data_IF_032256746759
#
_entry.id   IF_032256746759
#
_cell.length_a   1.000
_cell.length_b   1.000
_cell.length_c   1.000
_cell.angle_alpha   90.00
_cell.angle_beta   90.00
_cell.angle_gamma   90.00
#
_symmetry.space_group_name_H-M   'P 1'
#
loop_
_entity.id
_entity.type
_entity.pdbx_description
1 polymer ?
#
# COMPACT_ATOMS: atom_id res chain seq x y z
N UNK A 1 -3.02 11.81 18.99
CA UNK A 1 -2.92 11.11 17.69
C UNK A 1 -1.73 10.38 17.38
N UNK A 2 -0.94 9.76 17.72
CA UNK A 2 0.85 9.32 16.78
C UNK A 2 0.13 8.48 15.34
N UNK A 3 0.82 9.07 14.17
CA UNK A 3 0.67 8.70 12.91
C UNK A 3 2.33 7.65 12.48
N UNK A 4 2.03 6.79 12.29
CA UNK A 4 3.05 6.67 11.80
C UNK A 4 3.02 6.01 10.07
N UNK A 5 3.53 6.40 9.41
CA UNK A 5 4.28 5.98 8.15
C UNK A 5 5.60 5.52 7.53
N UNK A 6 5.54 4.05 7.16
CA UNK A 6 6.94 3.40 7.12
C UNK A 6 6.57 2.49 5.97
N UNK A 7 7.50 2.14 5.23
CA UNK A 7 7.86 1.33 3.81
C UNK A 7 7.57 -0.38 4.37
N UNK A 8 6.94 -1.08 4.08
CA UNK A 8 6.45 -2.61 4.76
C UNK A 8 8.18 -3.16 4.71
N UNK A 9 7.94 -4.34 5.81
CA UNK A 9 8.52 -5.13 5.93
C UNK A 9 8.23 -6.88 6.03
N UNK A 10 9.09 -7.52 5.56
CA UNK A 10 8.66 -9.20 5.34
C UNK A 10 7.63 -9.61 7.00
N UNK A 11 7.62 -9.05 8.03
CA UNK A 11 6.50 -9.49 8.93
C UNK A 11 5.18 -8.69 8.68
N UNK A 12 4.81 -8.15 7.93
CA UNK A 12 3.54 -7.51 7.74
C UNK A 12 2.97 -8.55 6.50
N UNK A 13 3.60 -9.65 5.86
CA UNK A 13 3.35 -10.43 4.70
C UNK A 13 2.16 -11.14 4.93
N UNK A 14 1.71 -11.07 6.10
CA UNK A 14 0.69 -11.88 5.98
C UNK A 14 -0.83 -10.97 6.32
N UNK A 15 -0.58 -9.72 7.09
CA UNK A 15 -1.34 -8.85 6.97
C UNK A 15 -1.70 -8.30 5.59
N UNK A 16 -0.41 -7.70 4.80
CA UNK A 16 -0.63 -7.01 3.66
C UNK A 16 -1.77 -8.25 2.83
N UNK A 17 -1.02 -9.59 2.65
CA UNK A 17 -2.29 -10.74 1.94
C UNK A 17 -3.68 -10.38 2.28
N UNK A 18 -3.72 -10.31 4.09
CA UNK A 18 -5.36 -10.65 4.41
C UNK A 18 -5.76 -9.23 3.73
N UNK A 19 -5.56 -8.00 4.10
CA UNK A 19 -6.10 -6.89 3.49
C UNK A 19 -6.19 -6.89 1.80
N UNK A 20 -5.37 -6.76 1.01
CA UNK A 20 -5.80 -7.98 -0.67
C UNK A 20 -7.11 -8.84 -0.78
N UNK A 21 -6.92 -9.70 0.40
CA UNK A 21 -7.94 -10.66 -0.20
C UNK A 21 -9.40 -10.23 0.46
N UNK A 22 -9.62 -9.05 1.49
CA UNK A 22 -10.77 -8.66 1.98
C UNK A 22 -10.72 -7.99 0.69
N UNK A 23 -9.92 -6.69 0.21
CA UNK A 23 -10.60 -5.38 -0.38
C UNK A 23 -10.72 -5.96 -1.75
N UNK A 24 -9.86 -7.13 -2.62
CA UNK A 24 -9.98 -7.00 -4.09
C UNK A 24 -9.96 -8.48 -4.23
N UNK A 25 -10.43 -9.26 -3.21
CA UNK A 25 -10.86 -10.90 -3.57
C UNK A 25 -9.65 -11.61 -3.99
N UNK A 26 -8.26 -11.11 -4.07
CA UNK A 26 -7.06 -11.48 -4.40
C UNK A 26 -5.79 -10.66 -4.45
N UNK A 27 -4.92 -11.18 -4.33
CA UNK A 27 -3.77 -10.81 -3.93
C UNK A 27 -2.79 -10.61 -5.38
N UNK A 28 -3.42 -11.33 -6.36
CA UNK A 28 -3.38 -11.21 -7.52
C UNK A 28 -4.06 -9.71 -8.13
N UNK A 29 -3.09 -8.61 -8.60
CA UNK A 29 -3.69 -7.40 -9.21
C UNK A 29 -3.55 -7.57 -11.13
N UNK A 30 -4.58 -6.89 -11.65
CA UNK A 30 -4.38 -7.08 -13.19
C UNK A 30 -4.31 -5.59 -13.37
N UNK A 31 -3.64 -5.17 -13.84
CA UNK A 31 -3.72 -3.40 -14.43
C UNK A 31 -2.61 -3.16 -15.76
N UNK A 32 -3.05 -2.93 -16.64
CA UNK A 32 -2.45 -2.33 -17.75
C UNK A 32 -1.81 -3.49 -18.76
N UNK A 33 -2.25 -4.54 -18.62
CA UNK A 33 -2.14 -5.91 -19.13
C UNK A 33 -1.16 -6.79 -18.97
N UNK A 34 -0.97 -6.65 -17.09
CA UNK A 34 0.18 -6.79 -16.41
C UNK A 34 -0.55 -7.51 -15.47
N UNK A 35 -0.11 -8.91 -14.81
CA UNK A 35 -0.63 -9.05 -13.52
C UNK A 35 0.95 -9.15 -12.21
N UNK A 36 0.30 -9.07 -11.47
CA UNK A 36 1.02 -8.42 -10.39
C UNK A 36 0.45 -9.46 -8.77
N UNK A 37 1.86 -10.03 -8.64
CA UNK A 37 1.38 -10.24 -6.97
C UNK A 37 1.47 -9.33 -6.05
N UNK A 38 0.76 -8.62 -5.74
CA UNK A 38 0.74 -7.22 -5.12
C UNK A 38 1.15 -7.15 -3.68
N UNK A 39 1.17 -8.73 -3.17
CA UNK A 39 1.92 -8.77 -0.94
C UNK A 39 3.33 -8.80 -1.42
N UNK A 40 3.64 -9.46 -2.48
CA UNK A 40 5.50 -9.49 -2.72
C UNK A 40 5.79 -8.01 -3.27
N UNK A 41 5.21 -6.87 -3.45
CA UNK A 41 5.97 -5.25 -4.30
C UNK A 41 6.20 -4.78 -2.98
N UNK A 42 6.53 -3.70 -3.62
CA UNK A 42 7.36 -2.64 -2.37
C UNK A 42 5.77 -1.98 -2.44
N UNK A 43 5.78 -1.65 -0.84
CA UNK A 43 4.15 -0.66 -0.46
C UNK A 43 4.67 0.18 0.77
N UNK A 44 3.65 0.85 1.43
CA UNK A 44 3.59 1.41 2.59
C UNK A 44 2.31 1.32 3.78
N UNK A 45 2.50 1.36 4.56
CA UNK A 45 1.93 1.41 5.89
C UNK A 45 1.66 2.48 6.49
N UNK A 46 0.39 2.48 6.55
CA UNK A 46 0.16 3.41 7.90
C UNK A 46 -0.57 3.00 8.90
N UNK A 47 -0.12 3.54 10.01
CA UNK A 47 -0.09 3.21 11.47
C UNK A 47 -0.83 4.22 12.43
N UNK A 48 -1.87 4.09 13.26
CA UNK A 48 -2.91 5.01 13.99
C UNK A 48 -2.65 4.56 15.28
N UNK A 49 -2.29 4.59 16.52
CA UNK A 49 -1.69 4.18 17.57
C UNK A 49 -1.17 3.20 17.96
N UNK A 50 -0.57 2.84 16.74
CA UNK A 50 0.29 1.05 16.24
C UNK A 50 -0.65 0.32 16.23
N UNK A 51 -2.05 0.60 15.42
CA UNK A 51 -2.85 -0.23 14.73
C UNK A 51 -2.57 0.34 12.99
N UNK A 52 -2.21 -0.28 12.22
CA UNK A 52 -2.08 -1.08 11.03
C UNK A 52 -3.46 -0.50 10.47
N UNK A 53 -3.81 0.31 9.44
CA UNK A 53 -4.71 0.93 9.29
C UNK A 53 -4.86 1.71 7.43
N UNK A 54 -4.10 1.23 6.77
CA UNK A 54 -3.85 1.88 5.53
C UNK A 54 -2.61 0.87 4.95
N UNK A 55 -3.01 0.80 3.50
CA UNK A 55 -1.54 -0.56 2.64
C UNK A 55 -2.02 0.48 1.44
N UNK A 56 -0.17 0.69 1.02
CA UNK A 56 -0.82 1.43 -0.71
C UNK A 56 0.66 0.71 -1.52
N UNK A 57 0.11 -0.47 -2.04
CA UNK A 57 1.79 -1.39 -2.58
C UNK A 57 1.74 -0.74 -4.00
N UNK A 58 2.91 -0.11 -4.49
CA UNK A 58 3.49 -0.20 -5.79
C UNK A 58 4.67 -0.70 -6.95
N UNK A 59 4.71 -0.70 -7.90
CA UNK A 59 5.58 -0.83 -8.75
C UNK A 59 6.45 -0.17 -9.31
N UNK A 60 7.59 -0.25 -9.55
CA UNK A 60 8.54 1.07 -9.88
C UNK A 60 9.35 -0.22 -10.86
N UNK A 61 8.66 0.58 -12.39
CA UNK A 61 9.54 -0.14 -13.99
C UNK A 61 9.76 1.28 -14.63
N UNK A 62 10.95 1.37 -15.24
CA UNK A 62 11.05 2.26 -16.61
C UNK A 62 10.86 3.51 -16.35
N UNK A 63 10.87 3.99 -15.23
CA UNK A 63 11.47 5.39 -14.40
C UNK A 63 9.98 5.90 -14.25
N UNK A 64 8.45 4.74 -14.18
CA UNK A 64 7.24 5.14 -14.01
C UNK A 64 7.38 4.45 -12.46
N UNK A 65 6.52 4.65 -11.78
CA UNK A 65 5.67 4.40 -10.26
C UNK A 65 4.47 4.03 -10.90
N UNK A 66 4.17 2.79 -10.62
CA UNK A 66 2.26 3.08 -10.61
C UNK A 66 1.81 2.35 -9.19
N UNK A 67 1.08 2.84 -8.80
CA UNK A 67 0.04 2.21 -7.44
C UNK A 67 -0.40 1.47 -7.66
N UNK A 68 -0.47 0.09 -7.68
CA UNK A 68 -0.95 -1.06 -7.50
C UNK A 68 -2.61 -1.40 -6.96
N UNK A 69 -2.27 -1.14 -5.26
CA UNK A 69 -3.24 -0.92 -4.43
C UNK A 69 -3.58 0.15 -4.12
N UNK A 70 -4.50 0.43 -3.35
CA UNK A 70 -4.62 1.66 -2.64
C UNK A 70 -5.46 1.12 -1.20
N UNK A 71 -5.74 1.22 -0.34
CA UNK A 71 -6.59 0.75 0.78
C UNK A 71 -6.58 1.82 2.41
N UNK A 72 -7.40 2.56 2.18
CA UNK A 72 -7.78 3.23 3.39
C UNK A 72 -8.63 2.48 4.48
N UNK A 73 -8.34 1.32 5.07
CA UNK A 73 -8.94 0.82 5.90
C UNK A 73 -9.98 1.54 7.21
N UNK A 74 -9.41 2.51 7.63
CA UNK A 74 -10.26 3.50 8.64
C UNK A 74 -10.06 4.51 7.73
N UNK A 75 -11.41 4.76 6.81
CA UNK A 75 -12.23 6.05 6.30
C UNK A 75 -12.60 7.28 7.27
N UNK A 76 -12.14 8.48 6.57
CA UNK A 76 -12.54 10.00 7.24
C UNK A 76 -11.25 10.36 7.71
N UNK A 77 -10.40 9.45 8.29
CA UNK A 77 -9.12 9.57 9.35
C UNK A 77 -7.80 10.23 7.75
N UNK A 78 -8.19 10.25 7.29
CA UNK A 78 -6.95 10.76 5.97
C UNK A 78 -5.79 9.99 5.85
N UNK A 79 -6.39 8.97 6.05
CA UNK A 79 -5.27 7.55 5.72
C UNK A 79 -4.80 7.47 4.18
N UNK A 80 -5.76 7.62 3.41
CA UNK A 80 -5.87 7.84 1.89
C UNK A 80 -4.49 8.95 1.34
N UNK A 81 -4.69 9.91 1.80
CA UNK A 81 -4.11 11.22 1.47
C UNK A 81 -2.46 10.97 1.74
N UNK A 82 -2.34 10.38 3.02
CA UNK A 82 -1.12 10.47 4.24
C UNK A 82 -0.44 9.05 3.20
N UNK A 83 -1.07 8.32 2.73
CA UNK A 83 -0.19 7.18 1.55
C UNK A 83 0.02 7.78 0.20
N UNK A 84 -0.49 8.78 -0.18
CA UNK A 84 -0.35 9.18 -1.73
C UNK A 84 1.05 10.44 -1.44
N UNK A 85 0.45 11.17 -0.37
CA UNK A 85 1.99 12.13 0.12
C UNK A 85 2.94 11.35 -0.03
N UNK A 86 3.24 10.12 0.56
CA UNK A 86 4.39 9.50 0.62
C UNK A 86 4.77 9.09 -0.69
N UNK A 87 4.21 8.33 -1.30
CA UNK A 87 4.46 7.38 -2.32
C UNK A 87 4.67 8.50 -3.35
N UNK A 88 4.47 9.87 -3.25
CA UNK A 88 4.44 11.25 -4.31
C UNK A 88 6.13 11.67 -3.91
N UNK A 89 6.31 11.42 -2.80
CA UNK A 89 7.80 12.29 -2.11
C UNK A 89 8.57 11.29 -2.99
N UNK A 90 8.80 9.73 -2.89
CA UNK A 90 9.57 8.86 -3.05
C UNK A 90 9.28 8.51 -5.09
N UNK A 91 8.25 9.12 -5.42
CA UNK A 91 8.09 9.23 -7.01
C UNK A 91 9.11 10.16 -7.55
N UNK A 92 8.97 11.41 -6.78
CA UNK A 92 9.38 12.93 -6.89
C UNK A 92 11.22 12.68 -6.78
N UNK A 93 11.98 11.66 -6.51
CA UNK A 93 13.34 11.30 -6.09
C UNK A 93 13.94 10.88 -7.37
#
# INVERSE_FOLDING_TARGET
>A
MKVLVRARIKDDNDWITEVLLDNWASNIIVTRGISYQADLLSGFIVELEGKRVGLLTFNISDDELEIITLNAIDEGKGVGTILLEEVEKLAKT
#
